data_IF_775281808893
#
_entry.id   IF_775281808893
#
_cell.length_a   1.000
_cell.length_b   1.000
_cell.length_c   1.000
_cell.angle_alpha   90.00
_cell.angle_beta   90.00
_cell.angle_gamma   90.00
#
_symmetry.space_group_name_H-M   'P 1'
#
loop_
_entity.id
_entity.type
_entity.pdbx_description
1 polymer ?
#
# COMPACT_ATOMS: atom_id res chain seq x y z
N UNK A 1 -38.53 -37.25 -23.19
CA UNK A 1 -38.36 -38.69 -22.98
C UNK A 1 -37.04 -39.36 -23.70
N UNK A 2 -36.10 -39.59 -22.70
CA UNK A 2 -34.47 -39.88 -22.65
C UNK A 2 -34.52 -41.78 -22.61
N UNK A 3 -34.57 -42.47 -23.40
CA UNK A 3 -33.94 -43.79 -23.40
C UNK A 3 -33.03 -44.47 -24.88
N UNK A 4 -32.44 -43.66 -25.28
CA UNK A 4 -31.39 -44.64 -26.47
C UNK A 4 -29.79 -44.28 -26.44
N UNK A 5 -29.50 -43.35 -25.71
CA UNK A 5 -27.98 -42.66 -25.87
C UNK A 5 -27.26 -43.70 -24.66
N UNK A 6 -27.86 -44.29 -23.60
CA UNK A 6 -26.86 -44.94 -22.76
C UNK A 6 -26.34 -46.15 -23.03
N UNK A 7 -26.59 -46.92 -24.48
CA UNK A 7 -26.47 -47.95 -24.49
C UNK A 7 -25.11 -47.93 -25.76
N UNK A 8 -24.77 -47.07 -25.96
CA UNK A 8 -23.26 -46.71 -27.10
C UNK A 8 -21.84 -46.76 -25.73
N UNK A 9 -22.34 -46.60 -24.67
CA UNK A 9 -20.92 -46.20 -23.73
C UNK A 9 -20.44 -47.45 -22.87
N UNK A 10 -20.71 -49.15 -23.22
CA UNK A 10 -20.70 -50.01 -22.84
C UNK A 10 -19.82 -50.70 -23.20
N UNK A 11 -19.38 -50.55 -24.55
CA UNK A 11 -18.40 -51.65 -25.45
C UNK A 11 -17.01 -51.08 -25.72
N UNK A 12 -16.23 -49.93 -24.62
CA UNK A 12 -14.87 -49.85 -24.73
C UNK A 12 -14.46 -50.25 -23.43
N UNK A 13 -14.76 -51.35 -22.90
CA UNK A 13 -14.45 -51.79 -21.42
C UNK A 13 -13.59 -53.11 -21.62
N UNK A 14 -12.48 -52.94 -22.59
CA UNK A 14 -11.48 -54.26 -22.85
C UNK A 14 -10.48 -54.13 -22.59
N UNK A 15 -9.34 -52.88 -22.31
CA UNK A 15 -7.68 -52.69 -22.28
C UNK A 15 -7.61 -51.83 -21.41
N UNK A 16 -7.88 -52.01 -19.65
CA UNK A 16 -7.45 -51.14 -18.63
C UNK A 16 -5.91 -52.03 -18.43
N UNK A 17 -4.78 -51.27 -18.58
CA UNK A 17 -3.61 -52.00 -18.36
C UNK A 17 -4.05 -52.40 -16.75
N UNK A 18 -3.65 -54.06 -15.95
CA UNK A 18 -3.87 -54.44 -14.74
C UNK A 18 -2.67 -53.54 -14.06
N UNK A 19 -1.76 -53.23 -14.21
CA UNK A 19 -0.68 -52.75 -13.13
C UNK A 19 -1.66 -51.09 -12.55
N UNK A 20 -2.53 -50.81 -13.31
CA UNK A 20 -3.14 -49.33 -12.43
C UNK A 20 -4.22 -49.64 -11.76
N UNK A 21 -4.53 -50.96 -11.42
CA UNK A 21 -5.32 -51.35 -10.69
C UNK A 21 -5.43 -52.12 -9.55
N UNK A 22 -3.64 -52.06 -9.52
CA UNK A 22 -2.57 -51.96 -7.82
C UNK A 22 -2.49 -50.98 -7.01
N UNK A 23 -3.16 -51.69 -5.66
CA UNK A 23 -2.46 -50.59 -4.65
C UNK A 23 -1.33 -50.29 -4.46
N UNK A 24 -0.83 -48.86 -4.55
CA UNK A 24 1.06 -49.09 -4.57
C UNK A 24 1.12 -48.36 -2.89
N UNK A 25 1.78 -49.29 -2.03
CA UNK A 25 2.38 -48.93 -1.23
C UNK A 25 3.36 -47.82 -1.12
N UNK A 26 3.07 -46.88 -0.46
CA UNK A 26 4.31 -45.17 -0.09
C UNK A 26 4.98 -45.66 1.19
N UNK A 27 5.88 -45.40 1.40
CA UNK A 27 6.84 -44.98 2.59
C UNK A 27 6.57 -43.60 2.84
N UNK A 28 5.92 -43.39 3.73
CA UNK A 28 5.46 -41.56 3.84
C UNK A 28 6.57 -41.09 4.10
N UNK A 29 6.10 -39.87 2.75
CA UNK A 29 7.26 -38.36 3.88
C UNK A 29 6.60 -37.62 3.73
N UNK A 30 6.61 -36.93 5.51
CA UNK A 30 6.31 -35.79 6.57
C UNK A 30 5.49 -34.76 6.18
N UNK A 31 4.10 -35.70 5.22
CA UNK A 31 2.98 -35.27 5.28
C UNK A 31 1.66 -36.15 5.22
N UNK A 32 0.85 -35.94 6.65
CA UNK A 32 -0.09 -36.82 6.72
C UNK A 32 -0.87 -36.61 5.59
N UNK A 33 -0.78 -38.30 4.62
CA UNK A 33 -2.19 -37.99 3.65
C UNK A 33 -3.11 -38.32 4.17
N UNK A 34 -4.41 -37.71 3.06
CA UNK A 34 -5.83 -38.01 3.45
C UNK A 34 -6.05 -39.00 3.80
N UNK A 35 -7.02 -39.36 4.58
CA UNK A 35 -6.91 -41.13 4.95
C UNK A 35 -7.89 -41.68 3.63
N UNK A 36 -8.45 -41.13 2.83
CA UNK A 36 -9.21 -41.66 1.87
C UNK A 36 -7.47 -41.57 0.21
N UNK A 37 -6.43 -41.56 0.44
CA UNK A 37 -5.66 -41.51 -0.31
C UNK A 37 -4.56 -43.20 -0.08
N UNK A 38 -4.89 -43.23 1.48
CA UNK A 38 -3.64 -44.48 2.16
C UNK A 38 -4.12 -45.66 1.21
N UNK A 39 -5.28 -46.26 0.42
CA UNK A 39 -5.66 -47.88 0.32
C UNK A 39 -6.29 -47.00 -1.16
N UNK A 40 -6.12 -46.25 -1.30
CA UNK A 40 -6.23 -45.72 -3.19
C UNK A 40 -5.40 -46.43 -4.18
N UNK A 41 -6.01 -46.74 -5.25
CA UNK A 41 -5.51 -47.17 -6.37
C UNK A 41 -4.78 -45.84 -6.97
N UNK A 42 -3.67 -46.19 -7.90
CA UNK A 42 -3.04 -44.53 -8.56
C UNK A 42 -4.25 -44.35 -9.23
N UNK A 43 -5.38 -44.95 -10.04
CA UNK A 43 -6.80 -44.37 -11.01
C UNK A 43 -7.37 -43.26 -9.92
N UNK A 44 -7.65 -44.14 -8.71
CA UNK A 44 -8.52 -43.43 -7.47
C UNK A 44 -7.49 -41.93 -6.93
N UNK A 45 -6.40 -42.13 -6.71
CA UNK A 45 -5.89 -41.15 -6.44
C UNK A 45 -5.90 -40.12 -7.35
N UNK A 46 -6.09 -40.30 -8.91
CA UNK A 46 -5.91 -38.91 -10.05
C UNK A 46 -7.24 -39.11 -10.31
N UNK A 47 -7.96 -39.63 -9.60
CA UNK A 47 -9.45 -38.80 -9.93
C UNK A 47 -10.14 -38.24 -8.60
N UNK A 48 -9.50 -38.30 -7.71
CA UNK A 48 -9.64 -37.81 -6.70
C UNK A 48 -9.02 -36.37 -6.56
N UNK A 49 -7.90 -36.02 -7.51
CA UNK A 49 -7.21 -34.66 -7.17
C UNK A 49 -7.56 -34.20 -8.54
N UNK A 50 -8.71 -34.96 -9.50
CA UNK A 50 -9.39 -34.54 -11.00
C UNK A 50 -10.12 -33.61 -9.96
N UNK A 51 -11.03 -34.38 -9.62
CA UNK A 51 -11.99 -33.80 -8.70
C UNK A 51 -12.20 -32.41 -7.29
N UNK A 52 -10.82 -32.12 -7.27
CA UNK A 52 -10.30 -31.17 -6.13
C UNK A 52 -10.35 -30.10 -7.08
N UNK A 53 -9.53 -29.93 -8.32
CA UNK A 53 -9.51 -28.99 -9.26
C UNK A 53 -10.59 -28.98 -9.95
N UNK A 54 -11.52 -29.75 -10.29
CA UNK A 54 -13.20 -29.38 -10.53
C UNK A 54 -14.02 -28.45 -9.45
N UNK A 55 -13.75 -28.69 -8.36
CA UNK A 55 -14.25 -27.93 -7.10
C UNK A 55 -13.93 -26.64 -7.19
N UNK A 56 -12.40 -26.94 -7.24
CA UNK A 56 -11.53 -25.10 -7.09
C UNK A 56 -11.47 -24.73 -8.23
N UNK A 57 -12.74 -24.85 -9.27
CA UNK A 57 -12.74 -24.25 -10.54
C UNK A 57 -11.55 -24.11 -11.61
N UNK A 58 -10.66 -24.97 -11.36
CA UNK A 58 -9.66 -25.82 -12.38
C UNK A 58 -10.21 -26.42 -13.60
N UNK A 59 -11.20 -26.43 -14.12
CA UNK A 59 -11.52 -27.33 -15.04
C UNK A 59 -10.64 -27.87 -16.02
N UNK A 60 -9.69 -26.89 -16.82
CA UNK A 60 -8.86 -27.15 -18.10
C UNK A 60 -7.67 -28.02 -17.73
N UNK A 61 -7.23 -28.05 -16.68
CA UNK A 61 -6.04 -28.90 -15.62
C UNK A 61 -6.78 -29.91 -16.07
N UNK A 62 -7.84 -30.60 -14.82
CA UNK A 62 -8.69 -31.67 -14.75
C UNK A 62 -8.55 -32.66 -16.58
N UNK A 63 -9.24 -31.48 -17.42
CA UNK A 63 -9.52 -31.46 -18.83
C UNK A 63 -7.99 -32.83 -19.14
N UNK A 64 -7.20 -31.89 -19.09
CA UNK A 64 -5.48 -32.26 -20.09
C UNK A 64 -5.22 -33.74 -19.42
N UNK A 65 -5.38 -33.45 -17.63
CA UNK A 65 -5.02 -34.69 -17.05
C UNK A 65 -6.19 -35.82 -17.57
N UNK A 66 -7.18 -35.60 -18.07
CA UNK A 66 -8.24 -36.84 -18.27
C UNK A 66 -8.10 -37.20 -19.89
N UNK A 67 -7.44 -36.06 -20.71
CA UNK A 67 -7.52 -36.51 -21.74
C UNK A 67 -6.47 -37.73 -22.26
N UNK A 68 -7.04 -38.99 -23.66
CA UNK A 68 -6.10 -39.70 -23.76
C UNK A 68 -5.43 -39.72 -24.97
N UNK A 69 -4.31 -40.04 -25.33
CA UNK A 69 -3.54 -40.29 -26.84
C UNK A 69 -4.27 -40.61 -28.06
N UNK A 70 -5.54 -41.14 -28.14
CA UNK A 70 -5.81 -42.69 -28.24
C UNK A 70 -6.96 -41.91 -29.76
N UNK A 71 -7.09 -40.78 -29.99
CA UNK A 71 -8.18 -39.96 -30.84
C UNK A 71 -7.93 -38.90 -31.59
N UNK A 72 -6.70 -38.56 -31.68
CA UNK A 72 -5.88 -37.94 -32.73
C UNK A 72 -4.57 -38.09 -33.65
N UNK A 73 -4.59 -37.81 -34.48
CA UNK A 73 -3.13 -38.03 -35.01
C UNK A 73 -2.09 -38.12 -34.77
N UNK A 74 -0.91 -38.42 -35.15
CA UNK A 74 0.44 -38.59 -33.93
C UNK A 74 1.24 -36.75 -33.96
N UNK A 75 0.63 -36.53 -32.18
CA UNK A 75 1.55 -35.34 -31.72
C UNK A 75 0.10 -34.15 -32.26
N UNK A 76 -1.13 -34.64 -32.51
CA UNK A 76 -2.26 -33.61 -32.50
C UNK A 76 -3.34 -33.89 -31.52
N UNK A 77 -3.67 -33.03 -30.03
CA UNK A 77 -4.43 -32.95 -29.20
C UNK A 77 -5.39 -32.36 -29.89
N UNK A 78 -7.02 -33.23 -29.79
CA UNK A 78 -8.05 -32.28 -30.71
C UNK A 78 -8.98 -31.96 -29.46
N UNK A 79 -9.23 -30.33 -29.14
CA UNK A 79 -9.42 -29.92 -28.27
C UNK A 79 -11.03 -29.78 -28.75
N UNK A 80 -12.31 -30.41 -28.18
CA UNK A 80 -13.60 -30.32 -28.74
C UNK A 80 -14.41 -28.76 -28.44
N UNK A 81 -13.41 -27.87 -27.64
CA UNK A 81 -14.35 -26.26 -27.36
C UNK A 81 -13.07 -25.24 -27.61
N UNK A 82 -13.21 -24.37 -28.17
CA UNK A 82 -12.56 -22.96 -29.08
C UNK A 82 -11.93 -22.56 -27.27
N UNK A 83 -12.45 -22.90 -26.66
CA UNK A 83 -12.13 -21.95 -25.12
C UNK A 83 -11.25 -22.73 -24.59
N UNK A 84 -10.38 -24.01 -24.90
CA UNK A 84 -9.73 -25.32 -24.42
C UNK A 84 -8.49 -25.31 -24.90
N UNK A 85 -8.54 -24.48 -26.01
CA UNK A 85 -7.14 -24.86 -26.97
C UNK A 85 -5.76 -23.93 -26.22
N UNK A 86 -4.72 -24.88 -26.75
CA UNK A 86 -3.14 -25.04 -25.79
C UNK A 86 -2.63 -23.25 -25.58
N UNK A 87 -2.90 -22.56 -26.63
CA UNK A 87 -2.76 -21.54 -26.78
C UNK A 87 -3.14 -20.56 -25.82
N UNK A 88 -4.59 -20.59 -24.82
CA UNK A 88 -5.32 -20.44 -24.01
C UNK A 88 -4.78 -20.97 -22.63
N UNK A 89 -4.55 -22.00 -22.52
CA UNK A 89 -3.54 -22.37 -21.49
C UNK A 89 -2.51 -22.00 -21.32
N UNK A 90 -1.50 -21.93 -22.73
CA UNK A 90 0.00 -21.22 -22.51
C UNK A 90 0.01 -19.93 -21.56
N UNK A 91 -1.35 -18.50 -22.43
CA UNK A 91 -1.20 -17.66 -22.15
C UNK A 91 -2.26 -17.45 -20.23
N UNK A 92 -2.80 -18.45 -20.00
CA UNK A 92 -3.29 -18.38 -18.71
C UNK A 92 -2.18 -18.73 -17.87
N UNK A 93 -1.57 -19.90 -18.25
CA UNK A 93 -0.01 -20.18 -17.58
C UNK A 93 1.25 -19.27 -17.13
N UNK A 94 1.32 -18.61 -18.37
CA UNK A 94 2.23 -17.57 -18.43
C UNK A 94 1.44 -15.97 -17.68
N UNK A 95 0.10 -16.08 -17.74
CA UNK A 95 -0.57 -14.71 -16.54
C UNK A 95 -0.30 -15.55 -15.14
N UNK A 96 -0.68 -16.95 -14.65
CA UNK A 96 -0.04 -17.14 -13.51
C UNK A 96 1.18 -17.31 -13.52
N UNK A 97 2.51 -17.49 -13.80
CA UNK A 97 3.13 -17.69 -13.48
C UNK A 97 3.88 -16.39 -13.58
N UNK A 98 3.50 -15.70 -14.35
CA UNK A 98 4.06 -13.61 -14.04
C UNK A 98 3.16 -13.53 -12.76
N UNK A 99 2.02 -13.94 -12.27
CA UNK A 99 1.07 -13.45 -10.98
C UNK A 99 2.03 -14.09 -10.05
N UNK A 100 2.52 -15.28 -10.07
CA UNK A 100 3.27 -15.88 -9.16
C UNK A 100 5.09 -15.23 -8.69
N UNK A 101 5.52 -14.99 -10.12
CA UNK A 101 6.92 -14.05 -9.80
C UNK A 101 6.14 -12.82 -8.84
N UNK A 102 5.51 -11.94 -8.96
CA UNK A 102 5.01 -10.77 -7.95
C UNK A 102 5.04 -11.35 -6.62
N UNK A 103 4.31 -12.65 -6.61
CA UNK A 103 3.72 -13.37 -5.51
C UNK A 103 4.67 -14.13 -4.21
N UNK A 104 5.62 -14.59 -5.35
CA UNK A 104 6.75 -15.22 -4.84
C UNK A 104 7.82 -14.30 -4.14
N UNK A 105 8.20 -12.95 -5.13
CA UNK A 105 9.30 -12.30 -4.52
C UNK A 105 8.47 -11.60 -3.12
N UNK A 106 7.69 -11.15 -3.37
CA UNK A 106 6.09 -10.62 -2.33
C UNK A 106 6.45 -12.00 -0.73
N UNK A 107 6.43 -13.00 -1.06
CA UNK A 107 6.45 -14.01 -0.52
C UNK A 107 8.09 -14.18 0.18
N UNK A 108 9.09 -14.28 -0.47
CA UNK A 108 10.52 -14.18 -0.23
C UNK A 108 10.61 -13.24 0.96
N UNK A 109 10.34 -12.17 0.16
CA UNK A 109 10.85 -10.66 0.88
C UNK A 109 10.02 -10.18 2.44
N UNK A 110 8.73 -11.16 2.43
CA UNK A 110 8.10 -11.09 3.53
C UNK A 110 8.13 -12.06 4.81
N UNK A 111 8.97 -13.49 4.25
CA UNK A 111 9.40 -14.64 5.22
C UNK A 111 10.67 -14.46 5.39
N UNK A 112 11.44 -14.02 4.78
CA UNK A 112 12.77 -13.51 5.06
C UNK A 112 13.17 -12.38 5.95
N UNK A 113 12.35 -11.53 6.19
CA UNK A 113 12.61 -10.91 6.79
C UNK A 113 11.64 -10.17 7.96
N UNK A 114 11.02 -10.71 9.00
CA UNK A 114 10.13 -10.07 10.02
C UNK A 114 9.68 -8.47 10.05
N UNK A 115 8.66 -8.39 10.06
CA UNK A 115 8.35 -6.82 10.37
C UNK A 115 7.72 -6.67 11.05
N UNK A 116 7.88 -4.81 11.60
CA UNK A 116 7.28 -4.43 12.99
C UNK A 116 6.62 -3.19 12.44
N UNK A 117 5.12 -3.15 12.64
CA UNK A 117 4.03 -2.12 12.11
C UNK A 117 3.51 -1.61 13.28
N UNK A 118 3.61 -0.21 13.37
CA UNK A 118 3.22 0.27 14.54
C UNK A 118 1.94 1.39 14.56
N UNK A 119 1.03 1.75 14.66
CA UNK A 119 -0.08 2.53 14.25
C UNK A 119 -0.05 3.08 15.69
N UNK A 120 0.14 5.45 15.43
CA UNK A 120 0.26 5.44 16.75
C UNK A 120 -1.22 6.50 16.40
N UNK A 121 -2.71 6.29 17.65
CA UNK A 121 -3.54 7.42 17.93
C UNK A 121 -2.96 8.42 18.15
N UNK A 122 -2.92 9.54 17.64
CA UNK A 122 -1.83 11.20 17.97
C UNK A 122 -2.03 12.03 17.23
N UNK A 123 -1.44 12.87 17.48
CA UNK A 123 -1.31 14.21 16.66
C UNK A 123 -0.18 14.51 15.90
N UNK A 124 -0.28 14.20 14.35
CA UNK A 124 1.14 14.76 14.06
C UNK A 124 1.85 15.72 13.59
N UNK A 125 1.27 16.80 14.49
CA UNK A 125 2.20 17.97 14.52
C UNK A 125 3.26 17.53 15.72
N UNK A 126 3.41 16.54 16.87
CA UNK A 126 4.66 16.39 17.44
C UNK A 126 4.60 15.09 17.58
N UNK A 127 5.80 14.41 17.24
CA UNK A 127 5.72 12.61 17.68
C UNK A 127 7.08 12.40 18.35
N UNK A 128 7.38 13.02 19.44
CA UNK A 128 9.60 12.79 19.90
C UNK A 128 9.40 11.40 20.38
N UNK A 129 7.77 10.84 20.44
CA UNK A 129 8.44 8.84 20.78
C UNK A 129 9.05 8.30 19.55
N UNK A 130 8.89 9.04 17.72
CA UNK A 130 10.10 8.33 17.39
C UNK A 130 11.05 9.63 17.35
N UNK A 131 12.23 7.97 17.53
CA UNK A 131 13.47 8.44 17.15
C UNK A 131 14.27 9.27 16.31
N UNK A 132 15.33 10.37 16.38
CA UNK A 132 15.50 10.96 15.32
C UNK A 132 16.04 10.14 14.39
N UNK A 133 16.51 10.61 12.72
CA UNK A 133 16.95 9.81 11.67
C UNK A 133 16.56 8.29 12.24
N UNK A 134 15.28 8.13 12.37
CA UNK A 134 14.96 6.28 12.91
C UNK A 134 13.71 6.04 11.35
N UNK A 135 13.27 6.91 10.30
CA UNK A 135 12.90 6.52 9.42
C UNK A 135 13.35 6.94 7.83
N UNK A 136 13.23 6.37 7.41
CA UNK A 136 13.82 6.11 5.97
C UNK A 136 12.82 7.01 4.57
N UNK A 137 12.04 6.74 4.56
CA UNK A 137 10.82 7.23 3.42
C UNK A 137 9.79 7.30 4.05
N UNK A 138 9.09 8.71 3.96
CA UNK A 138 7.94 9.25 4.34
C UNK A 138 6.85 9.10 3.03
N UNK A 139 5.71 8.44 3.13
CA UNK A 139 4.63 8.56 2.08
C UNK A 139 3.39 8.69 2.54
N UNK A 140 2.71 10.28 1.96
CA UNK A 140 1.59 10.26 2.74
C UNK A 140 1.29 11.52 1.90
N UNK A 141 -0.47 11.29 2.12
CA UNK A 141 -1.24 12.70 1.67
C UNK A 141 -1.78 13.54 3.01
N UNK A 142 -1.52 14.82 3.30
CA UNK A 142 -2.21 15.98 4.20
C UNK A 142 -3.84 15.85 3.64
N UNK A 143 -4.07 16.05 5.03
CA UNK A 143 -5.53 16.08 4.95
C UNK A 143 -6.23 17.07 3.88
N UNK A 144 -7.41 16.75 3.26
CA UNK A 144 -8.00 17.95 2.12
C UNK A 144 -8.57 18.75 3.47
N UNK A 145 -7.51 20.45 2.96
CA UNK A 145 -7.85 21.46 3.37
C UNK A 145 -9.42 21.73 2.64
N UNK A 146 -10.65 21.84 3.70
CA UNK A 146 -12.07 22.58 3.35
C UNK A 146 -12.78 21.56 2.30
N UNK A 147 -11.54 20.72 1.07
CA UNK A 147 -12.20 20.25 0.26
C UNK A 147 -13.51 18.96 0.67
N UNK A 148 -12.95 18.37 1.70
CA UNK A 148 -13.36 16.84 2.15
C UNK A 148 -13.69 16.98 3.84
N UNK A 149 -15.17 16.75 4.06
CA UNK A 149 -15.49 16.58 5.42
C UNK A 149 -14.79 15.13 6.18
N UNK A 150 -13.69 15.59 7.11
CA UNK A 150 -13.26 14.78 7.85
C UNK A 150 -14.12 14.37 9.20
N UNK A 151 -14.33 13.56 9.93
CA UNK A 151 -14.93 12.61 11.33
C UNK A 151 -14.63 14.50 12.18
N UNK A 152 -15.45 14.40 12.77
CA UNK A 152 -14.97 15.73 13.77
C UNK A 152 -14.46 14.78 15.12
N UNK A 153 -13.14 15.73 15.23
CA UNK A 153 -12.02 15.43 16.29
C UNK A 153 -10.73 16.43 16.70
N UNK A 154 -10.76 16.61 17.94
CA UNK A 154 -9.67 17.75 18.33
C UNK A 154 -8.72 17.27 17.70
N UNK A 155 -8.09 18.72 17.25
CA UNK A 155 -6.54 18.71 16.30
C UNK A 155 -7.01 18.29 14.78
N UNK A 156 -8.12 17.92 14.03
CA UNK A 156 -7.82 17.85 12.92
C UNK A 156 -8.33 19.11 11.85
N UNK A 157 -6.55 18.89 10.76
CA UNK A 157 -6.16 19.95 10.06
C UNK A 157 -7.05 19.92 9.20
N UNK A 158 -8.18 19.23 8.57
CA UNK A 158 -9.04 18.96 7.75
C UNK A 158 -9.97 20.55 7.88
N UNK A 159 -10.14 20.70 9.17
CA UNK A 159 -11.32 21.69 9.85
C UNK A 159 -10.55 22.97 10.21
N UNK A 160 -9.37 23.32 10.09
CA UNK A 160 -8.62 24.66 9.74
C UNK A 160 -9.26 25.50 8.97
N UNK A 161 -9.70 26.74 9.27
CA UNK A 161 -10.49 27.58 8.54
C UNK A 161 -9.31 28.74 7.71
N UNK A 162 -8.10 28.81 8.01
CA UNK A 162 -7.58 29.60 7.04
C UNK A 162 -6.84 29.00 6.07
N UNK A 163 -6.48 29.06 5.36
CA UNK A 163 -4.75 28.10 3.87
C UNK A 163 -3.90 29.30 4.53
N UNK A 164 -3.73 29.58 5.46
CA UNK A 164 -2.56 30.40 6.08
C UNK A 164 -1.99 29.70 7.51
N UNK A 165 -3.12 29.25 8.12
CA UNK A 165 -2.66 28.47 9.51
C UNK A 165 -2.83 27.25 9.12
N UNK A 166 -3.29 26.61 7.79
CA UNK A 166 -3.25 24.89 7.45
C UNK A 166 -1.99 25.04 7.00
N UNK A 167 -1.14 26.25 6.48
CA UNK A 167 0.09 25.73 5.87
C UNK A 167 1.09 25.75 7.36
N UNK A 168 0.91 26.48 8.30
CA UNK A 168 1.35 26.69 9.31
C UNK A 168 1.53 25.40 10.13
N UNK A 169 0.38 24.63 10.35
CA UNK A 169 0.34 23.36 11.14
C UNK A 169 0.72 22.30 10.26
N UNK A 170 1.14 22.17 8.64
CA UNK A 170 1.80 21.60 8.42
C UNK A 170 3.52 21.79 8.24
N UNK A 171 3.37 23.02 8.51
CA UNK A 171 4.90 22.46 8.34
C UNK A 171 5.57 22.39 9.98
N UNK A 172 4.78 22.50 11.20
CA UNK A 172 5.31 21.49 12.09
C UNK A 172 5.65 20.05 11.69
N UNK A 173 4.53 19.72 11.01
CA UNK A 173 4.33 18.38 10.99
C UNK A 173 5.69 18.09 9.94
N UNK A 174 6.00 18.69 8.92
CA UNK A 174 7.00 18.57 8.23
C UNK A 174 8.79 18.58 8.62
N UNK A 175 8.67 19.65 10.00
CA UNK A 175 9.46 19.74 10.96
C UNK A 175 10.05 18.32 11.69
N UNK A 176 9.17 17.83 12.56
CA UNK A 176 9.03 16.57 12.98
C UNK A 176 9.38 15.43 11.74
N UNK A 177 8.66 15.74 10.70
CA UNK A 177 9.32 14.62 9.51
C UNK A 177 10.51 14.91 9.27
N UNK A 178 11.12 16.34 9.21
CA UNK A 178 12.77 16.09 8.74
C UNK A 178 13.29 15.95 9.80
N UNK A 179 13.23 16.12 11.02
CA UNK A 179 13.46 15.76 12.33
C UNK A 179 14.24 14.01 11.80
N UNK A 180 13.05 13.24 12.15
CA UNK A 180 13.08 11.72 12.32
C UNK A 180 13.25 10.87 10.95
N UNK A 181 13.48 11.61 9.72
CA UNK A 181 14.31 11.13 8.56
C UNK A 181 15.90 11.39 8.51
N UNK A 182 16.19 9.81 8.20
CA UNK A 182 17.77 9.44 7.94
C UNK A 182 18.34 10.53 6.79
N UNK A 183 19.67 10.89 6.90
CA UNK A 183 19.83 11.63 5.71
C UNK A 183 20.08 10.46 4.60
N UNK A 184 19.73 11.73 3.33
CA UNK A 184 19.34 10.75 1.70
C UNK A 184 17.75 10.03 2.29
N UNK A 185 17.12 10.42 3.30
CA UNK A 185 15.52 9.88 2.77
C UNK A 185 14.87 10.76 2.82
N UNK A 186 13.74 10.48 2.16
CA UNK A 186 13.32 11.52 1.49
C UNK A 186 11.11 11.20 2.39
N UNK A 187 11.02 12.26 1.79
CA UNK A 187 9.56 12.56 2.28
C UNK A 187 8.83 12.71 0.77
N UNK A 188 7.51 11.78 0.59
CA UNK A 188 7.07 11.44 -0.99
C UNK A 188 5.56 11.91 -0.45
N UNK A 189 5.03 12.94 -1.21
CA UNK A 189 4.05 13.77 -0.04
C UNK A 189 2.91 14.12 -1.52
N UNK A 190 1.75 13.00 -1.65
CA UNK A 190 0.73 13.35 -2.55
C UNK A 190 -0.39 14.02 -2.11
N UNK A 191 -0.39 15.20 -2.93
CA UNK A 191 -0.88 16.23 -3.05
C UNK A 191 -1.90 16.80 -3.58
N UNK A 192 -3.22 17.26 -3.90
CA UNK A 192 -4.05 17.82 -4.57
C UNK A 192 -4.30 19.21 -4.42
N UNK A 193 -4.11 20.13 -5.57
CA UNK A 193 -4.52 21.87 -5.66
C UNK A 193 -5.67 22.07 -5.27
N UNK A 194 -6.08 22.86 -4.18
CA UNK A 194 -7.58 23.54 -3.90
C UNK A 194 -8.51 24.48 -4.75
N UNK A 195 -9.53 23.28 -5.50
CA UNK A 195 -10.02 24.51 -6.21
C UNK A 195 -11.14 24.70 -5.59
N UNK A 196 -11.57 26.00 -5.58
CA UNK A 196 -12.55 26.70 -4.99
C UNK A 196 -13.06 27.55 -6.37
N UNK A 197 -14.88 26.89 -5.38
CA UNK A 197 -15.78 27.00 -6.89
C UNK A 197 -16.46 27.88 -6.79
N UNK A 198 -16.89 29.02 -7.90
CA UNK A 198 -17.50 30.03 -8.04
C UNK A 198 -18.64 29.88 -7.05
N UNK A 199 -19.64 29.01 -7.18
CA UNK A 199 -21.27 28.84 -6.13
C UNK A 199 -20.38 29.50 -4.75
N UNK A 200 -19.70 29.12 -3.97
CA UNK A 200 -18.96 29.53 -2.79
C UNK A 200 -18.28 30.43 -2.68
N UNK A 201 -17.39 31.12 -3.20
CA UNK A 201 -16.51 32.15 -3.30
C UNK A 201 -16.51 33.81 -4.27
N UNK A 202 -17.37 33.17 -5.21
CA UNK A 202 -17.85 34.71 -5.86
C UNK A 202 -17.23 34.25 -7.16
N UNK A 203 -15.89 33.47 -7.23
CA UNK A 203 -14.92 33.18 -8.40
C UNK A 203 -14.71 31.87 -8.45
N UNK A 204 -14.09 31.25 -9.33
CA UNK A 204 -13.20 30.46 -9.52
C UNK A 204 -11.82 30.70 -9.28
N UNK A 205 -10.66 29.93 -8.21
CA UNK A 205 -9.97 30.27 -7.87
C UNK A 205 -9.39 29.15 -7.33
N UNK A 206 -7.51 28.72 -7.40
CA UNK A 206 -7.15 27.60 -7.32
C UNK A 206 -5.94 27.59 -6.51
N UNK A 207 -5.93 27.38 -5.45
CA UNK A 207 -4.86 27.34 -4.06
C UNK A 207 -3.97 26.29 -4.09
N UNK A 208 -2.60 26.96 -4.67
CA UNK A 208 -0.88 26.12 -5.24
C UNK A 208 -0.85 25.25 -4.23
N UNK A 209 -1.60 24.22 -3.09
CA UNK A 209 -1.04 24.17 -2.20
C UNK A 209 0.27 22.90 -2.43
N UNK A 210 0.39 22.54 -3.98
CA UNK A 210 1.35 21.76 -3.70
C UNK A 210 3.08 22.57 -3.70
N UNK A 211 2.86 24.02 -4.78
CA UNK A 211 4.02 24.95 -4.94
C UNK A 211 3.67 25.66 -2.75
N UNK A 212 3.14 25.89 -2.07
CA UNK A 212 3.44 26.43 -1.19
C UNK A 212 3.78 25.50 -0.39
N UNK A 213 3.87 23.93 -0.60
CA UNK A 213 4.54 23.04 0.32
C UNK A 213 5.81 22.99 -0.48
N UNK A 214 6.14 22.61 -1.47
CA UNK A 214 7.63 22.91 -2.02
C UNK A 214 8.51 23.59 -1.45
N UNK A 215 8.26 25.14 -1.33
CA UNK A 215 8.58 26.10 -0.70
C UNK A 215 9.03 26.25 0.85
N UNK A 216 7.56 25.70 1.51
CA UNK A 216 8.04 25.21 2.79
C UNK A 216 9.08 24.36 3.16
N UNK A 217 8.88 23.12 2.48
CA UNK A 217 10.18 21.56 2.37
C UNK A 217 11.41 22.29 2.35
N UNK A 218 11.28 23.45 1.81
CA UNK A 218 13.03 24.29 0.90
C UNK A 218 13.42 24.59 2.71
N UNK A 219 12.15 25.58 2.75
CA UNK A 219 12.75 25.99 4.07
C UNK A 219 13.47 26.02 5.37
N UNK A 220 12.53 24.48 5.35
CA UNK A 220 13.07 23.63 6.33
C UNK A 220 14.41 22.64 6.01
N UNK A 221 14.84 23.29 4.71
CA UNK A 221 16.39 22.37 4.98
C UNK A 221 16.35 21.21 3.72
N UNK A 222 15.26 20.85 3.11
CA UNK A 222 15.05 19.99 2.72
C UNK A 222 15.90 20.43 0.75
N UNK A 223 16.24 19.72 0.10
CA UNK A 223 16.19 19.29 -1.06
C UNK A 223 15.11 19.18 -1.86
N UNK A 224 14.33 19.74 -2.65
CA UNK A 224 13.56 19.64 -3.55
C UNK A 224 14.00 18.41 -4.72
N UNK A 225 12.95 17.65 -5.47
CA UNK A 225 13.73 16.92 -6.42
C UNK A 225 12.33 17.06 -7.15
N UNK A 226 12.76 16.90 -8.51
CA UNK A 226 11.01 16.72 -9.57
C UNK A 226 9.82 15.97 -9.58
N UNK A 227 8.57 16.53 -8.99
CA UNK A 227 7.87 15.62 -8.26
C UNK A 227 7.19 14.94 -10.07
N UNK A 228 6.68 13.88 -9.45
CA UNK A 228 5.24 12.86 -10.26
C UNK A 228 4.01 13.89 -10.79
N UNK A 229 3.89 13.60 -12.01
CA UNK A 229 2.95 14.54 -12.23
C UNK A 229 1.69 12.93 -12.20
N UNK A 230 0.65 12.94 -10.74
CA UNK A 230 -0.73 11.42 -11.19
C UNK A 230 -1.77 12.13 -12.33
N UNK A 231 -1.60 12.05 -13.67
CA UNK A 231 -2.81 11.94 -13.96
C UNK A 231 -4.03 10.87 -13.55
N UNK A 232 -4.82 11.06 -12.95
CA UNK A 232 -5.64 10.63 -12.57
C UNK A 232 -6.89 10.00 -13.59
N UNK A 233 -6.92 9.25 -13.89
CA UNK A 233 -8.16 8.58 -14.45
C UNK A 233 -9.31 8.91 -14.20
N UNK A 234 -9.91 9.82 -14.54
CA UNK A 234 -11.39 10.20 -13.97
C UNK A 234 -12.05 9.24 -14.31
N UNK A 235 -12.57 7.89 -13.18
CA UNK A 235 -13.53 6.74 -13.42
C UNK A 235 -14.91 7.82 -12.77
N UNK A 236 -15.38 7.97 -13.93
CA UNK A 236 -16.76 8.72 -14.34
C UNK A 236 -17.85 8.13 -12.75
N UNK A 237 -17.57 6.82 -12.51
CA UNK A 237 -18.47 6.30 -11.53
C UNK A 237 -17.51 6.66 -10.16
N UNK A 238 -16.77 6.81 -10.03
CA UNK A 238 -15.96 7.47 -8.26
C UNK A 238 -16.84 9.04 -7.69
N UNK A 239 -16.67 9.58 -8.83
CA UNK A 239 -17.21 11.12 -8.66
C UNK A 239 -17.93 11.56 -9.08
N UNK A 240 -18.86 11.50 -8.17
CA UNK A 240 -20.78 11.07 -8.86
C UNK A 240 -20.80 12.90 -8.36
N UNK A 241 -21.39 13.64 -9.15
CA UNK A 241 -22.11 14.28 -9.14
C UNK A 241 -22.80 15.65 -10.41
N UNK A 242 -21.51 15.88 -11.61
CA UNK A 242 -21.49 16.74 -12.34
C UNK A 242 -20.92 16.04 -13.43
N UNK A 243 -21.83 15.85 -14.22
CA UNK A 243 -21.29 15.30 -15.58
C UNK A 243 -20.74 16.58 -16.66
N UNK A 244 -20.30 17.89 -16.38
CA UNK A 244 -19.63 18.83 -17.27
C UNK A 244 -18.07 18.51 -17.17
N UNK A 245 -17.60 17.96 -18.45
CA UNK A 245 -16.32 17.77 -18.90
C UNK A 245 -15.58 19.41 -18.81
N UNK A 246 -15.88 20.38 -18.97
CA UNK A 246 -15.39 21.60 -19.14
C UNK A 246 -16.70 22.59 -17.98
N UNK A 247 -15.85 23.45 -16.98
CA UNK A 247 -16.47 24.22 -15.77
C UNK A 247 -16.58 25.25 -16.86
N UNK A 248 -17.84 26.05 -17.17
CA UNK A 248 -18.06 27.33 -17.95
C UNK A 248 -19.27 27.25 -18.89
N UNK A 249 -19.09 27.83 -19.24
CA UNK A 249 -20.06 28.07 -21.50
C UNK A 249 -18.95 27.16 -22.19
N UNK A 250 -19.65 25.78 -22.90
CA UNK A 250 -18.73 24.93 -23.68
C UNK A 250 -18.18 26.07 -25.09
N UNK A 251 -16.95 25.66 -25.68
CA UNK A 251 -16.96 25.64 -26.92
C UNK A 251 -16.51 28.17 -26.95
N UNK A 252 -16.65 28.66 -25.84
CA UNK A 252 -16.50 29.56 -26.03
C UNK A 252 -14.87 29.96 -25.25
N UNK A 253 -14.41 30.92 -25.63
CA UNK A 253 -13.12 31.20 -24.59
C UNK A 253 -13.46 31.06 -23.77
N UNK A 254 -12.42 31.27 -22.47
CA UNK A 254 -12.00 31.32 -20.90
C UNK A 254 -13.51 30.34 -20.45
N UNK A 255 -13.39 29.26 -20.91
CA UNK A 255 -13.38 27.78 -20.33
C UNK A 255 -12.43 27.58 -19.15
N UNK A 256 -13.06 26.74 -18.26
CA UNK A 256 -11.88 26.86 -17.29
C UNK A 256 -11.59 25.46 -17.48
N UNK A 257 -10.36 25.22 -17.57
CA UNK A 257 -9.64 23.33 -17.43
C UNK A 257 -9.67 22.62 -16.09
N UNK A 258 -10.50 21.92 -16.02
CA UNK A 258 -10.55 20.59 -15.35
C UNK A 258 -9.24 20.73 -14.80
N UNK A 259 -8.91 20.37 -13.30
CA UNK A 259 -7.74 19.54 -12.52
C UNK A 259 -8.36 18.20 -12.59
N UNK A 260 -7.12 17.14 -13.45
CA UNK A 260 -7.45 16.20 -13.77
C UNK A 260 -6.18 15.21 -12.82
N UNK A 261 -5.53 16.00 -12.16
CA UNK A 261 -3.60 15.90 -11.95
C UNK A 261 -3.65 16.30 -10.24
N UNK A 262 -2.92 14.82 -9.72
CA UNK A 262 -2.26 15.58 -8.54
C UNK A 262 -0.83 14.86 -8.48
N UNK A 263 -0.26 16.29 -7.32
CA UNK A 263 1.60 16.21 -7.65
C UNK A 263 1.85 15.20 -6.76
N UNK A 264 2.81 14.28 -6.87
CA UNK A 264 3.48 13.73 -5.82
C UNK A 264 5.03 14.31 -5.77
N UNK A 265 4.64 14.98 -4.76
CA UNK A 265 6.41 16.09 -4.29
C UNK A 265 7.26 14.88 -4.00
N UNK A 266 8.35 15.08 -4.11
CA UNK A 266 9.59 14.41 -3.11
C UNK A 266 11.07 15.33 -2.90
N UNK A 267 10.83 15.27 -1.47
CA UNK A 267 11.65 16.00 -0.96
C UNK A 267 12.70 15.36 -0.14
N UNK A 268 13.85 15.35 -0.44
CA UNK A 268 15.19 14.63 0.27
C UNK A 268 15.80 15.43 1.45
N UNK A 269 16.01 14.76 2.28
CA UNK A 269 16.91 15.21 3.79
C UNK A 269 17.91 15.60 2.69
N UNK A 270 19.37 16.26 3.19
CA UNK A 270 20.33 16.53 2.75
C UNK A 270 21.33 15.23 3.72
N UNK A 271 22.30 15.43 3.82
CA UNK A 271 23.66 14.84 4.64
C UNK A 271 23.95 13.31 4.03
N UNK A 272 23.48 13.20 2.77
CA UNK A 272 24.79 11.88 2.42
C UNK A 272 23.49 10.93 1.53
N UNK A 273 24.08 9.87 1.20
CA UNK A 273 22.97 8.80 0.01
C UNK A 273 23.41 7.46 1.12
N UNK A 274 22.32 6.59 1.03
CA UNK A 274 21.72 5.59 1.41
C UNK A 274 23.03 4.52 1.24
N UNK A 275 23.44 3.92 1.95
CA UNK A 275 24.35 2.46 1.72
C UNK A 275 23.39 1.49 2.29
N UNK A 276 22.81 0.79 1.24
CA UNK A 276 21.92 -0.65 1.87
C UNK A 276 23.06 -1.73 1.46
N UNK A 277 22.83 -2.85 2.33
CA UNK A 277 23.12 -3.98 2.13
C UNK A 277 23.42 -4.86 0.91
N UNK A 278 24.08 -5.89 0.53
CA UNK A 278 23.75 -6.55 -0.74
C UNK A 278 22.53 -7.17 -0.50
N UNK A 279 22.37 -7.85 0.37
CA UNK A 279 20.69 -8.52 0.27
C UNK A 279 19.58 -7.58 0.40
N UNK A 280 19.49 -6.85 1.18
CA UNK A 280 18.53 -5.36 0.80
C UNK A 280 18.67 -5.13 -0.69
N UNK A 281 19.59 -4.82 -1.59
CA UNK A 281 19.50 -4.38 -2.63
C UNK A 281 18.99 -5.59 -3.20
N UNK A 282 19.22 -6.90 -3.27
CA UNK A 282 18.76 -8.22 -3.93
C UNK A 282 17.11 -8.35 -4.19
N UNK A 283 16.94 -7.74 -2.78
CA UNK A 283 15.71 -8.15 -2.09
C UNK A 283 14.97 -6.81 -2.96
N UNK A 284 15.68 -6.25 -3.23
CA UNK A 284 14.59 -4.94 -2.84
C UNK A 284 14.27 -4.22 -5.01
N UNK A 285 15.12 -5.34 -5.79
CA UNK A 285 14.92 -4.88 -6.98
C UNK A 285 14.17 -5.17 -7.83
N UNK A 286 13.85 -3.87 -8.85
CA UNK A 286 12.57 -3.59 -9.71
C UNK A 286 12.63 -4.07 -10.90
N UNK A 287 12.03 -5.07 -11.60
CA UNK A 287 12.12 -5.75 -12.80
C UNK A 287 12.62 -4.28 -14.01
N UNK A 288 12.51 -5.02 -15.04
CA UNK A 288 13.54 -3.61 -15.74
C UNK A 288 11.70 -2.69 -16.56
N UNK A 289 11.04 -3.62 -16.80
CA UNK A 289 9.57 -3.20 -17.17
C UNK A 289 9.70 -2.37 -16.38
N UNK A 290 8.77 -2.77 -15.01
CA UNK A 290 8.51 -2.12 -13.80
C UNK A 290 9.17 -0.37 -13.61
N UNK A 291 10.81 -0.80 -12.95
CA UNK A 291 11.69 0.43 -13.74
C UNK A 291 11.23 1.53 -14.60
N UNK A 292 11.32 0.65 -15.98
CA UNK A 292 11.01 1.65 -16.98
C UNK A 292 10.02 2.30 -17.30
N UNK A 293 8.79 1.89 -16.30
CA UNK A 293 7.72 2.46 -16.54
C UNK A 293 7.08 3.33 -15.12
N UNK A 294 8.16 3.30 -14.02
CA UNK A 294 7.73 3.80 -12.75
C UNK A 294 8.63 5.04 -12.38
N UNK A 295 10.01 4.91 -13.43
CA UNK A 295 10.86 5.93 -13.24
C UNK A 295 10.60 6.97 -14.23
N UNK A 296 9.45 7.61 -14.51
CA UNK A 296 8.94 8.71 -15.35
C UNK A 296 7.94 9.60 -14.69
N UNK A 297 8.35 10.89 -14.97
CA UNK A 297 7.79 12.27 -14.64
C UNK A 297 6.47 11.99 -14.44
N UNK A 298 5.36 11.48 -15.69
CA UNK A 298 3.93 11.39 -15.54
C UNK A 298 3.23 10.02 -15.12
N UNK A 299 2.65 9.73 -14.08
CA UNK A 299 1.86 8.56 -14.47
C UNK A 299 0.48 8.51 -14.47
N UNK A 300 -0.17 7.65 -15.18
CA UNK A 300 -1.23 7.66 -15.74
C UNK A 300 -1.85 6.43 -15.09
N UNK A 301 -2.72 6.73 -13.64
CA UNK A 301 -2.90 5.79 -12.92
C UNK A 301 -5.03 5.75 -12.56
N UNK A 302 -5.45 5.01 -12.17
CA UNK A 302 -7.08 5.45 -11.93
C UNK A 302 -7.20 5.89 -10.15
N UNK A 303 -7.90 6.52 -9.84
CA UNK A 303 -8.17 6.93 -8.43
C UNK A 303 -8.45 5.70 -7.57
N UNK A 304 -9.03 5.75 -6.20
CA UNK A 304 -9.68 5.05 -5.19
C UNK A 304 -10.90 5.35 -4.86
N UNK A 305 -11.70 4.21 -3.98
CA UNK A 305 -12.81 4.86 -3.61
C UNK A 305 -12.87 5.49 -2.67
N UNK A 306 -13.98 6.57 -2.54
CA UNK A 306 -14.12 7.41 -1.31
C UNK A 306 -15.28 6.74 -0.55
N UNK A 307 -15.61 5.57 -0.42
CA UNK A 307 -16.42 5.20 0.63
C UNK A 307 -15.90 4.91 1.55
N UNK A 308 -14.92 4.65 2.23
CA UNK A 308 -14.84 4.53 3.46
C UNK A 308 -13.72 5.06 4.23
N UNK A 309 -13.32 6.15 3.08
CA UNK A 309 -12.44 7.08 3.50
C UNK A 309 -12.56 8.14 2.44
N UNK A 310 -12.35 9.87 3.37
CA UNK A 310 -12.97 10.55 2.20
C UNK A 310 -11.70 10.96 1.03
N UNK A 311 -10.10 10.57 1.45
CA UNK A 311 -9.45 10.63 0.20
C UNK A 311 -8.27 9.76 0.39
N UNK A 312 -8.21 8.74 -0.09
CA UNK A 312 -7.40 7.74 -0.37
C UNK A 312 -6.69 7.85 -1.50
N UNK A 313 -5.60 7.70 -1.36
CA UNK A 313 -4.66 7.28 -2.49
C UNK A 313 -4.67 5.60 -2.76
N UNK A 314 -5.05 5.40 -4.38
CA UNK A 314 -4.68 4.08 -4.86
C UNK A 314 -3.53 2.78 -3.56
N UNK A 315 -3.66 1.84 -3.64
CA UNK A 315 -2.18 0.88 -2.80
C UNK A 315 -1.66 0.51 -4.17
N UNK A 316 -1.92 0.31 -4.80
CA UNK A 316 -0.59 0.32 -5.96
C UNK A 316 0.17 1.48 -6.08
N UNK A 317 -0.39 2.62 -5.76
CA UNK A 317 0.66 4.00 -6.01
C UNK A 317 1.25 4.04 -5.08
N UNK A 318 0.62 3.77 -3.54
CA UNK A 318 1.55 3.51 -2.36
C UNK A 318 2.93 2.29 -2.45
N UNK A 319 2.32 1.27 -2.91
CA UNK A 319 3.71 -0.07 -2.87
C UNK A 319 4.47 0.44 -4.26
N UNK A 320 3.88 1.26 -5.69
CA UNK A 320 4.90 1.94 -6.66
C UNK A 320 6.45 2.97 -5.67
N UNK A 321 5.50 3.66 -4.85
CA UNK A 321 6.55 5.14 -4.50
C UNK A 321 7.78 4.10 -3.27
N UNK A 322 7.22 3.22 -2.31
CA UNK A 322 8.10 2.72 -1.50
C UNK A 322 9.08 1.64 -2.20
N UNK A 323 8.58 0.72 -3.31
CA UNK A 323 9.40 -0.01 -3.61
C UNK A 323 10.59 1.17 -4.58
N UNK A 324 10.37 1.63 -5.34
CA UNK A 324 10.80 2.81 -5.70
C UNK A 324 12.41 3.84 -4.57
N UNK A 325 11.27 3.74 -3.60
CA UNK A 325 12.57 5.01 -2.40
C UNK A 325 12.95 4.38 -1.58
N UNK A 326 12.86 3.22 -0.99
CA UNK A 326 13.06 2.41 0.28
C UNK A 326 13.42 0.88 -0.17
N UNK A 327 14.44 0.17 0.55
CA UNK A 327 15.10 -0.62 0.58
C UNK A 327 13.93 -1.63 1.52
N UNK A 328 13.87 -3.39 1.59
CA UNK A 328 13.32 -4.04 2.48
C UNK A 328 14.20 -3.85 3.85
N UNK A 329 13.49 -3.85 4.70
CA UNK A 329 13.22 -3.65 6.08
C UNK A 329 13.49 -2.35 6.48
N UNK A 330 13.56 -1.59 5.45
CA UNK A 330 13.63 -0.33 5.84
C UNK A 330 12.28 -0.01 7.05
N UNK A 331 12.00 1.72 7.51
CA UNK A 331 10.56 1.93 8.11
C UNK A 331 10.18 3.22 7.17
N UNK A 332 8.90 2.86 6.89
CA UNK A 332 8.00 4.18 5.72
C UNK A 332 7.28 4.63 7.19
N UNK A 333 6.92 5.67 7.62
CA UNK A 333 6.29 6.27 7.73
C UNK A 333 5.04 7.18 7.25
N UNK A 334 4.25 7.13 7.65
CA UNK A 334 2.71 7.92 7.15
C UNK A 334 2.20 8.89 8.54
N UNK A 335 2.77 9.99 8.43
CA UNK A 335 2.18 11.31 9.94
C UNK A 335 0.36 11.51 9.66
N UNK A 336 -0.18 10.80 8.20
CA UNK A 336 -2.03 11.23 8.10
C UNK A 336 -2.03 9.68 7.59
N UNK A 337 -1.87 9.14 8.21
CA UNK A 337 -2.17 7.26 8.22
C UNK A 337 -3.37 7.20 7.81
N UNK A 338 -4.68 7.65 8.15
CA UNK A 338 -6.20 7.36 7.66
C UNK A 338 -6.41 5.74 7.65
N UNK A 339 -6.97 4.99 7.06
CA UNK A 339 -7.15 3.89 6.84
C UNK A 339 -6.11 2.88 6.85
N UNK A 340 -4.62 3.31 6.37
CA UNK A 340 -3.50 2.41 6.64
C UNK A 340 -2.75 2.26 5.34
N UNK A 341 -3.20 2.74 4.31
CA UNK A 341 -2.86 2.42 2.47
C UNK A 341 -0.83 1.75 2.59
N UNK A 342 -0.60 3.43 3.13
CA UNK A 342 1.01 3.10 3.10
C UNK A 342 1.48 2.08 4.03
N UNK A 343 0.99 1.70 4.98
CA UNK A 343 1.05 0.76 6.13
C UNK A 343 0.92 -0.54 5.49
N UNK A 344 -0.09 -0.77 4.93
CA UNK A 344 -0.63 -2.07 4.22
C UNK A 344 0.75 -2.34 3.04
N UNK A 345 0.74 -0.95 2.20
CA UNK A 345 1.77 -1.31 1.07
C UNK A 345 3.40 -1.68 1.65
N UNK A 346 3.78 -1.33 2.95
CA UNK A 346 5.43 -1.44 3.36
C UNK A 346 4.87 -2.50 3.49
N UNK A 347 3.58 -3.10 4.78
CA UNK A 347 3.99 -4.47 5.28
C UNK A 347 4.38 -5.47 3.89
N UNK A 348 3.19 -5.71 3.14
CA UNK A 348 3.14 -6.45 1.77
C UNK A 348 4.47 -6.27 1.00
N UNK A 349 5.35 -5.20 1.47
CA UNK A 349 6.57 -5.48 0.71
C UNK A 349 7.97 -5.54 1.76
N UNK A 350 7.75 -5.91 2.58
CA UNK A 350 8.35 -6.45 3.71
C UNK A 350 9.50 -4.98 4.22
N UNK A 351 8.71 -4.29 4.22
CA UNK A 351 8.94 -2.61 5.33
C UNK A 351 8.72 -2.60 6.37
N UNK A 352 9.26 -2.22 7.38
CA UNK A 352 8.72 -1.33 8.68
C UNK A 352 7.71 -0.37 8.66
N UNK A 353 6.74 -0.25 9.60
CA UNK A 353 6.06 1.11 8.99
C UNK A 353 5.45 1.43 10.13
N UNK A 354 5.52 2.85 10.22
CA UNK A 354 4.89 3.86 11.46
C UNK A 354 4.08 4.80 11.01
N UNK A 355 2.99 4.87 10.97
CA UNK A 355 1.67 5.36 11.08
C UNK A 355 0.77 6.41 12.30
N UNK A 356 0.54 7.86 11.93
CA UNK A 356 -0.09 8.47 13.08
C UNK A 356 -1.62 9.03 12.12
N UNK A 357 -2.55 8.35 12.98
CA UNK A 357 -3.81 9.08 13.04
C UNK A 357 -3.89 9.42 14.11
N UNK A 358 -5.12 10.51 13.94
CA UNK A 358 -6.31 11.62 14.87
C UNK A 358 -7.21 10.83 15.42
N UNK A 359 -7.86 10.51 14.39
CA UNK A 359 -9.14 9.60 14.06
C UNK A 359 -9.40 8.08 14.84
N UNK A 360 -9.92 8.08 15.91
CA UNK A 360 -9.86 7.08 16.96
C UNK A 360 -11.05 5.59 15.60
N UNK A 361 -11.63 5.99 14.93
CA UNK A 361 -12.57 5.74 13.50
C UNK A 361 -11.42 5.19 12.97
N UNK A 362 -10.89 5.97 12.17
CA UNK A 362 -9.96 5.53 11.16
C UNK A 362 -8.34 4.81 11.74
N UNK A 363 -8.45 4.70 12.74
CA UNK A 363 -7.35 3.70 13.33
C UNK A 363 -8.09 2.65 13.75
N UNK A 364 -9.17 2.60 13.97
CA UNK A 364 -9.31 1.01 14.23
C UNK A 364 -10.01 0.47 12.84
N UNK A 365 -10.50 1.36 11.63
CA UNK A 365 -10.21 0.53 10.22
C UNK A 365 -8.71 -0.11 9.90
N UNK A 366 -7.73 0.93 10.31
CA UNK A 366 -6.27 0.58 10.20
C UNK A 366 -5.97 -0.64 10.65
N UNK A 367 -6.17 -0.29 11.85
CA UNK A 367 -6.12 -1.66 13.02
C UNK A 367 -6.34 -2.94 12.60
N UNK A 368 -7.67 -2.78 11.96
CA UNK A 368 -8.36 -4.13 11.04
C UNK A 368 -7.69 -4.57 10.03
N UNK A 369 -7.22 -4.13 9.01
CA UNK A 369 -6.63 -3.63 7.75
C UNK A 369 -5.00 -4.61 7.61
N UNK A 370 -4.51 -3.99 8.79
CA UNK A 370 -2.97 -4.35 9.41
C UNK A 370 -3.19 -5.62 10.38
N UNK A 371 -4.23 -6.48 10.73
CA UNK A 371 -4.01 -7.32 11.64
C UNK A 371 -4.67 -8.31 10.33
N UNK A 372 -5.27 -8.08 9.20
CA UNK A 372 -5.89 -9.41 8.26
C UNK A 372 -4.20 -8.97 7.40
N UNK A 373 -3.93 -8.21 7.15
CA UNK A 373 -2.58 -9.14 6.47
C UNK A 373 -1.29 -9.25 7.15
N UNK A 374 -1.64 -8.79 8.73
CA UNK A 374 -0.01 -9.53 9.70
C UNK A 374 -0.37 -11.15 9.71
N UNK A 375 -1.60 -11.43 9.64
CA UNK A 375 -2.18 -13.22 9.70
C UNK A 375 -1.94 -14.07 8.87
N UNK A 376 -0.85 -14.13 7.80
CA UNK A 376 -0.06 -15.20 6.60
C UNK A 376 0.45 -15.90 7.15
N UNK A 377 0.59 -17.08 7.03
CA UNK A 377 0.58 -18.48 7.51
C UNK A 377 1.95 -19.06 7.30
N UNK A 378 3.15 -17.74 6.72
CA UNK A 378 4.14 -17.73 6.68
C UNK A 378 4.94 -16.37 7.00
N UNK A 379 4.05 -15.61 7.36
CA UNK A 379 4.51 -14.15 7.20
C UNK A 379 4.74 -14.15 9.18
N UNK A 380 5.79 -13.23 9.49
CA UNK A 380 6.53 -12.61 10.63
C UNK A 380 6.42 -11.52 11.10
N UNK A 381 4.62 -10.73 10.71
CA UNK A 381 4.70 -9.75 10.84
C UNK A 381 4.23 -8.96 12.14
N UNK A 382 4.62 -8.36 13.01
CA UNK A 382 4.17 -8.05 14.51
C UNK A 382 3.30 -6.40 13.78
N UNK A 383 2.49 -6.50 14.75
CA UNK A 383 1.02 -5.11 14.22
C UNK A 383 1.10 -4.73 16.15
N UNK A 384 1.15 -3.59 16.30
CA UNK A 384 0.33 -2.76 17.86
C UNK A 384 0.18 -1.06 17.48
N UNK A 385 -1.22 -1.42 18.23
CA UNK A 385 -2.17 -0.49 18.05
C UNK A 385 -1.66 1.00 19.12
N UNK A 386 -0.97 1.88 19.30
CA UNK A 386 -0.85 2.47 20.66
C UNK A 386 -0.84 3.46 20.64
N UNK A 387 -1.16 4.10 21.56
CA UNK A 387 -1.69 5.80 22.24
C UNK A 387 -0.31 6.41 22.27
N UNK A 388 -0.12 7.44 21.62
CA UNK A 388 0.75 8.40 21.64
C UNK A 388 0.66 9.06 22.71
N UNK A 389 2.36 9.12 23.37
CA UNK A 389 2.63 9.82 24.46
C UNK A 389 2.30 11.58 24.46
N UNK A 390 1.10 11.69 25.04
CA UNK A 390 1.23 12.88 25.41
C UNK A 390 2.42 13.36 25.91
N UNK A 391 2.75 14.70 25.53
CA UNK A 391 3.85 15.82 26.53
C UNK A 391 3.27 15.84 27.75
N UNK A 392 4.10 15.27 28.79
CA UNK A 392 3.73 16.34 30.08
C UNK A 392 3.87 17.08 30.13
N UNK A 393 2.98 17.96 30.60
CA UNK A 393 3.87 19.57 30.62
C UNK A 393 5.13 19.51 31.56
N UNK A 394 6.22 19.83 31.37
CA UNK A 394 7.05 20.26 32.22
C UNK A 394 6.77 20.82 33.56
N UNK A 395 7.80 19.87 34.62
CA UNK A 395 7.38 20.26 35.78
C UNK A 395 7.56 21.95 36.37
N UNK A 396 6.39 22.88 36.66
CA UNK A 396 6.44 24.47 37.09
C UNK A 396 7.90 23.92 37.75
N UNK A 397 8.49 24.85 37.73
CA UNK A 397 10.19 25.24 38.15
C UNK A 397 9.38 25.83 39.33
N UNK A 398 9.18 25.27 40.37
CA UNK A 398 8.93 26.29 41.77
C UNK A 398 10.41 27.03 42.08
N UNK A 399 10.03 28.31 41.29
CA UNK A 399 10.54 29.40 41.92
C UNK A 399 10.94 29.31 43.46
N UNK A 400 11.93 28.92 44.05
CA UNK A 400 12.18 29.67 45.14
C UNK A 400 13.23 31.16 45.11
N UNK A 401 12.34 32.14 45.59
CA UNK A 401 12.50 32.87 45.49
C UNK A 401 13.14 32.67 47.15
N UNK A 402 14.88 32.97 46.88
CA UNK A 402 15.54 33.18 47.69
C UNK A 402 15.52 34.81 48.10
N UNK A 403 14.79 34.91 48.81
CA UNK A 403 14.53 35.90 49.86
C UNK A 403 16.19 36.63 50.27
N UNK A 404 16.72 37.46 49.90
CA UNK A 404 17.92 37.67 50.18
C UNK A 404 17.61 39.65 50.75
N UNK A 405 16.83 39.72 51.63
CA UNK A 405 16.67 41.13 52.29
C UNK A 405 17.59 40.67 53.78
N UNK A 406 18.63 41.36 54.43
CA UNK A 406 19.39 41.47 55.42
C UNK A 406 20.67 41.04 55.18
N UNK A 407 22.08 41.94 55.52
CA UNK A 407 22.27 42.24 56.39
C UNK A 407 23.30 43.50 55.84
N UNK A 408 22.86 44.53 56.34
CA UNK A 408 23.79 45.96 55.99
C UNK A 408 24.22 46.02 57.42
N UNK A 409 25.51 46.45 57.73
CA UNK A 409 25.95 47.28 58.29
C UNK A 409 27.47 46.64 59.12
N UNK A 410 28.77 47.65 58.67
CA UNK A 410 29.85 47.32 59.76
C UNK A 410 31.29 47.67 58.88
N UNK A 411 31.33 49.02 59.26
CA UNK A 411 32.68 49.80 59.03
C UNK A 411 33.42 49.54 60.16
N UNK A 412 34.90 49.29 58.93
CA UNK A 412 36.24 50.24 59.78
C UNK A 412 36.90 49.80 58.59
N UNK A 413 37.40 50.62 58.16
CA UNK A 413 38.91 51.04 58.42
C UNK A 413 39.50 52.75 58.00
N UNK A 414 39.89 53.38 58.86
CA UNK A 414 41.47 54.17 59.18
C UNK A 414 41.62 55.23 60.74
N UNK A 415 42.13 54.48 61.19
CA UNK A 415 43.73 54.73 61.60
C UNK A 415 43.84 53.85 62.65
#
# INVERSE_FOLDING_TARGET
>A
MPQQSLARLRRGASNRDPRLARTVAVAEPHLAALPELKAASYAARCEAFCRKLARERHWNAAAFLLSDRVTGPPGGYSVSAEDLRFELFEKSLLAQVMAYKDRAMQFAVTTLAPTTHRLYQGDARSFPYIADESVHLVVTSPPDWTLKRYNPCPGQLGHVESHEQFLQQLERVWAEVYRVLVPGGRLVCVVRDVCLARRTHGWHLVMPLHADMCVMCRRLGFDNLNPIIWHKISNAAFEADTFSKILGKPYEPNAIIKNDIEFILMQRKPGGYRQPTEQQRRLSLIPKEEFSQWFRQIWTLPGASSKEHPAPFPLGLAIRLIRMFSFVGDTVLDPFCGTGTTMVAAMKWGRNSLGIEIDPAYCRVAAQRLQQESQTLFGSAQFQLLRAPTAEPAPAALNEEADSSKTTLGKRRRT
#
